data_IF_507641590148
#
_entry.id   IF_507641590148
#
_cell.length_a   1.000
_cell.length_b   1.000
_cell.length_c   1.000
_cell.angle_alpha   90.00
_cell.angle_beta   90.00
_cell.angle_gamma   90.00
#
_symmetry.space_group_name_H-M   'P 1'
#
loop_
_entity.id
_entity.type
_entity.pdbx_description
1 polymer ?
#
# COMPACT_ATOMS: atom_id res chain seq x y z
N UNK A 1 -17.52 30.25 24.28
CA UNK A 1 -16.50 29.29 24.05
C UNK A 1 -16.45 28.69 22.02
N UNK A 2 -15.75 29.71 21.55
CA UNK A 2 -16.49 29.54 20.17
C UNK A 2 -15.70 28.25 19.32
N UNK A 3 -16.68 27.85 18.51
CA UNK A 3 -16.45 27.01 17.55
C UNK A 3 -15.93 27.66 16.58
N UNK A 4 -14.32 27.21 16.26
CA UNK A 4 -13.88 27.30 15.00
C UNK A 4 -14.37 26.99 14.11
N UNK A 5 -14.36 27.58 12.74
CA UNK A 5 -14.90 27.63 11.40
C UNK A 5 -14.44 26.61 10.64
N UNK A 6 -15.13 26.01 9.86
CA UNK A 6 -14.22 24.89 8.37
C UNK A 6 -14.18 26.38 7.94
N UNK A 7 -12.44 26.19 7.20
CA UNK A 7 -12.43 27.40 5.99
C UNK A 7 -13.29 27.35 4.49
N UNK A 8 -13.11 27.96 3.82
CA UNK A 8 -13.80 27.88 2.22
C UNK A 8 -13.49 27.13 1.88
N UNK A 9 -11.61 27.13 1.61
CA UNK A 9 -10.92 25.65 0.99
C UNK A 9 -11.09 24.62 1.23
N UNK A 10 -11.51 24.28 2.61
CA UNK A 10 -12.34 23.11 2.93
C UNK A 10 -13.55 22.29 2.49
N UNK A 11 -14.61 23.27 2.14
CA UNK A 11 -15.86 22.88 1.57
C UNK A 11 -15.15 22.95 -0.17
N UNK A 12 -14.57 23.67 -0.56
CA UNK A 12 -13.94 22.84 -1.89
C UNK A 12 -13.66 22.20 -2.50
N UNK A 13 -12.45 21.12 -1.35
CA UNK A 13 -12.42 20.19 -1.20
C UNK A 13 -13.01 19.01 -1.23
N UNK A 14 -14.32 19.10 -0.01
CA UNK A 14 -15.42 18.41 0.07
C UNK A 14 -16.00 18.29 -1.22
N UNK A 15 -16.67 19.20 -2.53
CA UNK A 15 -17.34 18.96 -3.31
C UNK A 15 -16.42 18.52 -5.10
N UNK A 16 -15.01 17.96 -4.24
CA UNK A 16 -14.58 17.55 -6.06
C UNK A 16 -15.20 15.60 -5.56
N UNK A 17 -15.93 15.05 -4.62
CA UNK A 17 -16.07 13.99 -4.19
C UNK A 17 -17.85 13.61 -4.63
N UNK A 18 -18.60 14.25 -4.88
CA UNK A 18 -19.93 14.26 -4.66
C UNK A 18 -20.73 14.04 -6.09
N UNK A 19 -20.01 12.92 -6.99
CA UNK A 19 -20.38 12.24 -7.83
C UNK A 19 -20.27 11.02 -7.95
N UNK A 20 -20.97 10.41 -7.40
CA UNK A 20 -21.58 9.08 -6.64
C UNK A 20 -22.91 8.72 -6.75
N UNK A 21 -23.47 8.58 -7.77
CA UNK A 21 -24.79 7.79 -7.79
C UNK A 21 -24.59 6.57 -7.43
N UNK A 22 -25.56 6.53 -6.27
CA UNK A 22 -25.54 5.03 -6.00
C UNK A 22 -26.44 4.20 -6.51
N UNK A 23 -26.11 2.43 -7.12
CA UNK A 23 -27.02 2.35 -7.55
C UNK A 23 -28.15 1.67 -6.48
N UNK A 24 -29.61 1.46 -7.17
CA UNK A 24 -30.95 1.22 -6.45
C UNK A 24 -31.18 0.07 -5.81
N UNK A 25 -31.36 -0.42 -4.85
CA UNK A 25 -31.51 -1.21 -3.80
C UNK A 25 -30.09 -2.17 -4.11
N UNK A 26 -29.49 -1.57 -3.20
CA UNK A 26 -28.53 -2.42 -1.99
C UNK A 26 -29.32 -3.35 -0.97
N UNK A 27 -29.53 -4.80 -0.52
CA UNK A 27 -30.03 -5.21 0.72
C UNK A 27 -28.94 -4.53 1.78
N UNK A 28 -29.52 -3.80 2.69
CA UNK A 28 -29.38 -3.02 3.60
C UNK A 28 -29.27 -4.51 5.04
N UNK A 29 -27.98 -4.93 5.23
CA UNK A 29 -27.60 -5.46 6.39
C UNK A 29 -27.09 -4.52 7.23
N UNK A 30 -27.61 -5.06 8.48
CA UNK A 30 -27.49 -4.26 9.38
C UNK A 30 -25.75 -4.22 9.90
N UNK A 31 -25.85 -3.45 10.67
CA UNK A 31 -23.84 -3.31 11.00
C UNK A 31 -23.59 -4.82 12.03
N UNK A 32 -24.27 -4.55 13.12
CA UNK A 32 -24.43 -5.24 14.18
C UNK A 32 -24.41 -7.13 13.21
N UNK A 33 -24.32 -7.15 12.08
CA UNK A 33 -24.75 -8.63 11.64
C UNK A 33 -23.82 -8.88 10.38
N UNK A 34 -22.38 -7.87 10.23
CA UNK A 34 -21.69 -8.10 9.14
C UNK A 34 -20.17 -8.52 10.14
N UNK A 35 -19.65 -9.67 9.36
CA UNK A 35 -18.45 -9.98 9.89
C UNK A 35 -17.34 -9.10 9.66
N UNK A 36 -16.40 -8.83 10.74
CA UNK A 36 -15.54 -7.62 11.40
C UNK A 36 -14.17 -7.92 10.87
N UNK A 37 -13.45 -6.98 9.98
CA UNK A 37 -12.20 -7.19 9.45
C UNK A 37 -11.10 -6.00 10.01
N UNK A 38 -10.53 -5.91 11.03
CA UNK A 38 -9.50 -5.38 11.50
C UNK A 38 -8.67 -4.66 10.03
N UNK A 39 -8.46 -3.76 10.29
CA UNK A 39 -7.62 -3.47 8.82
C UNK A 39 -6.40 -2.13 10.00
N UNK A 40 -5.28 -2.51 10.09
CA UNK A 40 -3.98 -1.44 10.56
C UNK A 40 -3.08 -1.35 9.45
N UNK A 41 -3.19 -0.46 9.21
CA UNK A 41 -2.18 0.75 8.66
C UNK A 41 -1.30 1.90 9.20
N UNK A 42 0.17 1.99 8.68
CA UNK A 42 1.00 3.30 9.32
C UNK A 42 1.86 3.01 8.49
N UNK A 43 2.89 4.60 9.07
CA UNK A 43 3.81 4.27 7.84
C UNK A 43 5.20 3.23 8.47
N UNK A 44 5.98 3.47 7.46
CA UNK A 44 7.42 2.41 7.86
C UNK A 44 7.62 2.69 9.15
N UNK A 45 7.90 2.12 9.58
CA UNK A 45 8.88 2.15 11.15
C UNK A 45 7.98 2.56 12.70
N UNK A 46 6.62 2.53 12.39
CA UNK A 46 5.47 3.26 13.04
C UNK A 46 5.43 1.54 14.36
N UNK A 47 6.00 0.61 13.88
CA UNK A 47 5.45 -0.78 14.80
C UNK A 47 3.96 -1.47 15.07
N UNK A 48 3.46 -1.58 13.40
CA UNK A 48 2.71 -2.16 13.08
C UNK A 48 2.98 -3.79 13.37
N UNK A 49 4.16 -4.31 13.18
CA UNK A 49 3.98 -5.63 13.44
C UNK A 49 3.79 -5.85 14.77
N UNK A 50 4.65 -5.33 15.96
CA UNK A 50 4.39 -5.89 16.80
C UNK A 50 3.05 -5.73 17.37
N UNK A 51 2.22 -4.36 17.08
CA UNK A 51 0.86 -3.99 17.64
C UNK A 51 0.23 -5.35 17.09
N UNK A 52 0.51 -5.55 15.61
CA UNK A 52 -1.24 -6.72 14.85
C UNK A 52 -0.85 -8.09 15.48
N UNK A 53 1.04 -8.47 16.04
CA UNK A 53 0.92 -9.57 16.23
C UNK A 53 -0.05 -9.86 17.73
N UNK A 54 0.68 -8.81 18.91
CA UNK A 54 -0.20 -8.28 19.84
C UNK A 54 -1.74 -8.53 19.81
N UNK A 55 -2.04 -7.61 18.76
CA UNK A 55 -3.94 -8.11 19.10
C UNK A 55 -4.32 -9.33 18.35
N UNK A 56 -3.25 -9.97 17.07
CA UNK A 56 -3.29 -11.45 17.08
C UNK A 56 -4.00 -12.32 17.82
N UNK A 57 -2.71 -12.27 19.03
CA UNK A 57 -2.65 -13.18 19.86
C UNK A 57 -4.14 -13.09 21.11
N UNK A 58 -4.14 -11.57 21.24
CA UNK A 58 -5.38 -11.84 22.19
C UNK A 58 -6.87 -12.03 21.83
N UNK A 59 -6.90 -12.05 20.67
CA UNK A 59 -8.46 -12.63 19.52
C UNK A 59 -8.74 -13.52 18.95
N UNK A 60 -7.31 -14.41 18.62
CA UNK A 60 -7.84 -15.44 17.87
C UNK A 60 -7.08 -14.87 16.45
N UNK A 61 -6.64 -13.77 16.13
CA UNK A 61 -6.65 -13.21 14.72
C UNK A 61 -5.47 -13.82 13.96
N UNK A 62 -6.13 -13.71 12.42
CA UNK A 62 -4.42 -14.25 11.52
C UNK A 62 -4.65 -12.94 10.68
N UNK A 63 -2.89 -13.09 10.60
CA UNK A 63 -2.46 -11.48 9.61
C UNK A 63 -2.48 -12.15 7.87
N UNK A 64 -3.01 -10.73 7.28
CA UNK A 64 -2.99 -10.78 5.71
C UNK A 64 -2.45 -10.04 5.72
N UNK A 65 -0.89 -10.09 4.87
CA UNK A 65 0.06 -8.59 4.71
C UNK A 65 -0.07 -7.94 3.54
N UNK A 66 -0.84 -6.68 3.65
CA UNK A 66 -0.91 -5.30 2.52
C UNK A 66 0.38 -4.94 2.35
N UNK A 67 1.30 -5.57 2.28
CA UNK A 67 2.67 -4.96 1.32
C UNK A 67 2.56 -5.51 0.11
N UNK A 68 3.23 -4.89 -0.79
CA UNK A 68 3.76 -5.30 -2.17
C UNK A 68 5.16 -6.05 -2.57
N UNK A 69 5.68 -5.78 -1.14
CA UNK A 69 7.65 -6.29 -1.40
C UNK A 69 7.30 -7.58 -0.48
N UNK A 70 6.58 -7.70 0.35
CA UNK A 70 7.10 -9.09 1.71
C UNK A 70 6.32 -10.06 1.10
N UNK A 71 5.32 -10.16 -0.30
CA UNK A 71 5.43 -10.97 -1.50
C UNK A 71 6.56 -11.53 -1.71
N UNK A 72 7.31 -11.56 -1.64
CA UNK A 72 8.71 -12.23 -2.82
C UNK A 72 9.86 -12.82 -1.49
N UNK A 73 9.88 -13.93 -1.87
CA UNK A 73 10.87 -14.78 -1.22
C UNK A 73 12.07 -14.26 -1.05
N UNK A 74 12.65 -14.33 0.30
CA UNK A 74 14.21 -14.01 0.45
C UNK A 74 14.25 -12.11 -0.07
N UNK A 75 13.33 -11.66 0.17
CA UNK A 75 13.41 -9.81 0.35
C UNK A 75 13.15 -9.79 1.64
N UNK A 76 13.62 -10.12 3.00
CA UNK A 76 13.35 -10.27 4.45
C UNK A 76 13.76 -9.24 4.99
N UNK A 77 14.81 -8.97 4.91
CA UNK A 77 15.85 -7.68 5.82
C UNK A 77 15.29 -6.38 5.13
N UNK A 78 15.45 -5.56 4.34
CA UNK A 78 14.87 -4.85 3.63
C UNK A 78 13.34 -4.80 3.24
N UNK A 79 12.68 -5.40 3.41
CA UNK A 79 11.30 -5.20 3.37
C UNK A 79 10.43 -5.39 4.93
N UNK A 80 11.82 -5.75 6.04
CA UNK A 80 11.44 -5.76 7.47
C UNK A 80 10.09 -6.96 7.64
N UNK A 81 10.59 -8.12 6.78
CA UNK A 81 9.67 -9.36 7.47
C UNK A 81 9.16 -9.78 8.58
N UNK A 82 7.79 -9.98 9.45
CA UNK A 82 7.96 -10.54 10.67
C UNK A 82 8.82 -11.73 10.94
N UNK A 83 9.69 -11.59 12.28
CA UNK A 83 10.67 -12.89 12.82
C UNK A 83 9.96 -13.95 12.29
N UNK A 84 10.97 -15.11 11.62
CA UNK A 84 10.11 -16.73 11.84
C UNK A 84 9.39 -17.09 12.87
N UNK A 85 10.23 -16.70 14.10
CA UNK A 85 9.34 -17.40 15.40
C UNK A 85 7.91 -16.06 15.53
N UNK A 86 7.74 -15.13 15.05
CA UNK A 86 6.49 -14.64 15.20
C UNK A 86 5.09 -15.07 14.21
N UNK A 87 6.15 -15.24 13.44
CA UNK A 87 5.01 -16.04 12.52
C UNK A 87 4.81 -17.28 12.62
N UNK A 88 5.36 -18.47 13.27
CA UNK A 88 5.49 -19.52 13.97
C UNK A 88 4.16 -19.25 14.82
N UNK A 89 4.60 -18.19 15.65
CA UNK A 89 2.95 -17.60 16.70
C UNK A 89 1.80 -17.50 16.33
N UNK A 90 1.73 -16.56 15.20
CA UNK A 90 0.51 -16.15 14.52
C UNK A 90 0.81 -16.39 12.98
N UNK A 91 -0.20 -16.78 12.35
CA UNK A 91 -0.52 -17.28 11.07
C UNK A 91 -0.50 -16.19 10.47
N UNK A 92 0.48 -16.17 8.84
CA UNK A 92 0.70 -14.60 8.02
C UNK A 92 0.44 -15.02 6.59
N UNK A 93 -0.53 -14.49 6.21
CA UNK A 93 -0.86 -15.08 4.22
C UNK A 93 -0.33 -13.58 4.12
N UNK A 94 0.39 -13.84 2.67
CA UNK A 94 0.90 -13.04 1.45
C UNK A 94 2.18 -12.49 1.77
N UNK A 95 2.99 -13.81 2.73
CA UNK A 95 4.29 -13.36 2.31
C UNK A 95 5.04 -14.34 2.09
N UNK A 96 5.99 -14.34 1.59
CA UNK A 96 6.46 -15.39 1.10
C UNK A 96 5.94 -16.25 -0.03
N UNK A 97 4.71 -15.98 -0.87
CA UNK A 97 3.67 -16.28 -1.56
C UNK A 97 4.68 -16.07 -3.20
N UNK A 98 5.76 -15.36 -3.22
CA UNK A 98 6.06 -15.51 -4.62
C UNK A 98 7.34 -15.04 -5.21
N UNK A 99 8.64 -15.62 -6.32
CA UNK A 99 9.56 -15.61 -6.68
C UNK A 99 9.86 -14.87 -7.62
N UNK A 100 10.94 -14.32 -7.93
CA UNK A 100 11.56 -13.05 -8.26
C UNK A 100 10.74 -13.04 -9.67
N UNK A 101 10.83 -14.33 -10.45
CA UNK A 101 10.40 -14.11 -12.11
C UNK A 101 8.62 -13.96 -11.49
N UNK A 102 8.03 -13.76 -10.79
CA UNK A 102 6.83 -13.77 -10.70
C UNK A 102 6.24 -12.42 -10.87
N UNK A 103 5.48 -11.79 -11.36
CA UNK A 103 4.47 -10.74 -11.16
C UNK A 103 3.65 -11.01 -10.15
N UNK A 104 3.24 -9.63 -9.21
CA UNK A 104 2.32 -9.32 -8.35
C UNK A 104 1.88 -8.33 -8.16
N UNK A 105 0.66 -7.71 -8.47
CA UNK A 105 0.15 -6.52 -8.63
C UNK A 105 -1.19 -6.15 -7.48
N UNK A 106 -1.76 -5.18 -8.23
CA UNK A 106 -3.11 -5.03 -7.00
C UNK A 106 -4.24 -6.05 -7.17
N UNK A 107 -4.48 -6.22 -8.77
CA UNK A 107 -5.46 -7.49 -8.50
C UNK A 107 -5.14 -8.91 -8.04
N UNK A 108 -3.92 -8.82 -8.23
CA UNK A 108 -3.75 -10.51 -7.34
C UNK A 108 -3.58 -10.32 -6.00
N UNK A 109 -3.52 -9.18 -5.46
CA UNK A 109 -3.56 -8.68 -3.83
C UNK A 109 -5.09 -8.72 -3.61
N UNK A 110 -6.07 -8.08 -4.37
CA UNK A 110 -7.19 -8.11 -4.01
C UNK A 110 -7.84 -9.68 -4.11
N UNK A 111 -7.70 -11.04 -4.83
CA UNK A 111 -8.25 -12.04 -5.04
C UNK A 111 -7.70 -12.67 -3.71
N UNK A 112 -6.35 -12.26 -3.68
CA UNK A 112 -5.66 -13.60 -2.78
C UNK A 112 -6.01 -13.04 -1.58
N UNK A 113 -5.71 -11.90 -0.87
CA UNK A 113 -6.17 -11.27 0.01
C UNK A 113 -7.94 -11.55 0.32
N UNK A 114 -8.58 -11.76 -0.38
CA UNK A 114 -9.99 -11.91 0.00
C UNK A 114 -10.02 -13.64 0.01
N UNK A 115 -9.92 -14.57 -0.88
CA UNK A 115 -9.12 -15.61 -0.75
C UNK A 115 -9.11 -16.21 0.85
N UNK A 116 -7.83 -15.97 1.57
CA UNK A 116 -6.97 -15.65 2.89
C UNK A 116 -7.87 -14.96 3.80
N UNK A 117 -8.93 -14.18 3.09
CA UNK A 117 -10.14 -13.86 4.74
C UNK A 117 -10.87 -14.46 4.62
N UNK A 118 -11.43 -14.97 3.88
CA UNK A 118 -12.59 -16.29 3.64
C UNK A 118 -11.95 -17.26 4.35
N UNK A 119 -10.92 -17.90 4.06
CA UNK A 119 -10.25 -18.97 4.79
C UNK A 119 -10.27 -18.84 6.05
N UNK A 120 -9.85 -17.76 6.98
CA UNK A 120 -9.81 -17.36 8.41
C UNK A 120 -10.93 -17.15 8.50
N UNK A 121 -11.99 -16.72 8.61
CA UNK A 121 -13.22 -16.28 8.76
C UNK A 121 -13.91 -18.28 9.01
N UNK A 122 -13.53 -18.92 8.06
CA UNK A 122 -13.82 -20.68 8.18
C UNK A 122 -13.55 -21.37 9.12
N UNK A 123 -12.21 -20.85 9.30
CA UNK A 123 -11.44 -21.60 10.46
C UNK A 123 -11.93 -20.65 12.15
N UNK A 124 -13.04 -19.70 12.32
CA UNK A 124 -13.24 -19.10 12.97
C UNK A 124 -12.73 -18.11 13.74
N UNK A 125 -11.42 -17.59 12.89
CA UNK A 125 -10.61 -17.02 13.45
C UNK A 125 -10.98 -15.17 12.66
N UNK A 126 -9.84 -14.16 13.35
CA UNK A 126 -10.18 -13.21 13.26
C UNK A 126 -9.45 -12.43 11.66
N UNK A 127 -9.94 -11.93 10.84
CA UNK A 127 -8.48 -11.55 10.13
C UNK A 127 -8.05 -9.95 10.25
N UNK A 128 -6.91 -10.45 10.24
CA UNK A 128 -6.50 -8.46 10.47
C UNK A 128 -5.43 -8.46 9.37
N UNK A 129 -5.96 -7.24 8.79
CA UNK A 129 -4.94 -7.00 7.06
C UNK A 129 -4.32 -6.02 7.92
N UNK A 130 -2.69 -6.36 7.26
CA UNK A 130 -1.97 -4.93 8.05
C UNK A 130 -0.77 -4.86 6.83
N UNK A 131 -0.70 -3.24 6.57
CA UNK A 131 -0.11 -2.83 6.28
C UNK A 131 0.87 -1.25 5.88
N UNK A 132 1.15 -1.03 4.90
CA UNK A 132 1.45 0.51 4.24
C UNK A 132 0.80 0.44 2.99
N UNK A 133 0.86 -0.39 2.11
CA UNK A 133 0.62 -0.23 0.40
C UNK A 133 -1.02 0.14 0.86
N UNK A 134 -1.08 1.84 0.54
CA UNK A 134 -2.56 2.29 0.77
C UNK A 134 -2.96 1.77 -0.36
N UNK A 135 -2.40 1.73 -1.47
CA UNK A 135 -3.66 1.18 -3.03
C UNK A 135 -4.28 -0.19 -2.81
N UNK A 136 -2.96 -1.02 -1.95
CA UNK A 136 -3.60 -2.46 -1.58
C UNK A 136 -4.56 -2.17 -0.62
N UNK A 137 -4.83 -1.78 0.80
CA UNK A 137 -5.78 -1.47 1.40
C UNK A 137 -7.21 -0.64 0.58
N UNK A 138 -7.00 0.16 -0.11
CA UNK A 138 -7.64 0.91 -0.79
C UNK A 138 -8.70 0.00 -1.29
N UNK A 139 -8.06 -0.59 -2.30
CA UNK A 139 -8.71 -2.22 -3.27
C UNK A 139 -9.32 -2.97 -2.48
N UNK A 140 -8.84 -3.22 -1.61
CA UNK A 140 -9.33 -4.50 -0.50
C UNK A 140 -10.92 -3.80 -0.25
N UNK A 141 -11.11 -2.43 0.18
CA UNK A 141 -12.20 -2.34 0.55
C UNK A 141 -13.09 -2.05 -0.34
N UNK A 142 -12.91 -0.92 -1.15
CA UNK A 142 -13.61 -0.46 -2.20
C UNK A 142 -13.56 -1.45 -3.86
N UNK A 143 -12.57 -2.27 -3.96
CA UNK A 143 -12.47 -3.23 -5.20
C UNK A 143 -11.32 -2.55 -5.93
N UNK A 144 -10.80 -3.55 -6.69
CA UNK A 144 -9.61 -3.56 -7.73
C UNK A 144 -10.27 -2.27 -8.84
N UNK A 145 -8.88 -1.81 -9.56
CA UNK A 145 -9.20 -0.51 -10.42
C UNK A 145 -9.61 -1.34 -11.08
N UNK A 146 -10.25 -0.77 -11.88
CA UNK A 146 -11.02 -0.96 -13.69
C UNK A 146 -9.93 -0.89 -14.42
N UNK A 147 -10.46 -1.70 -15.88
CA UNK A 147 -9.40 -1.45 -17.00
C UNK A 147 -8.93 -3.13 -17.32
N UNK A 148 -8.89 -3.48 -18.56
CA UNK A 148 -7.72 -4.94 -18.76
C UNK A 148 -6.53 -4.69 -18.24
N UNK A 149 -6.16 -6.23 -17.92
CA UNK A 149 -4.81 -6.01 -17.54
C UNK A 149 -3.84 -5.38 -18.39
N UNK A 150 -2.82 -5.43 -17.65
CA UNK A 150 -1.76 -4.48 -18.52
C UNK A 150 -1.10 -5.32 -19.76
N UNK A 151 -0.70 -4.35 -20.87
CA UNK A 151 -0.62 -4.79 -22.19
C UNK A 151 1.08 -4.69 -21.78
N UNK A 152 2.15 -5.37 -22.29
CA UNK A 152 2.97 -5.65 -22.10
C UNK A 152 3.73 -4.98 -23.37
N UNK A 153 2.97 -5.01 -24.80
CA UNK A 153 3.35 -4.30 -25.87
C UNK A 153 3.21 -3.32 -26.00
N UNK A 154 1.55 -2.57 -25.97
CA UNK A 154 1.57 -1.53 -25.66
C UNK A 154 2.13 -0.75 -24.93
N UNK A 155 2.44 -1.06 -23.42
CA UNK A 155 3.42 -0.28 -22.35
C UNK A 155 4.32 0.14 -22.92
N UNK A 156 5.20 -1.02 -23.72
CA UNK A 156 6.63 -0.81 -24.11
C UNK A 156 6.84 0.02 -25.01
N UNK A 157 6.00 0.35 -26.00
CA UNK A 157 5.48 1.41 -27.07
C UNK A 157 5.36 2.88 -26.41
N UNK A 158 4.40 2.52 -25.52
CA UNK A 158 4.36 4.02 -24.47
C UNK A 158 5.35 4.59 -23.88
N UNK A 159 5.94 3.80 -23.52
CA UNK A 159 7.69 4.37 -22.75
C UNK A 159 8.34 4.52 -23.68
N UNK A 160 8.93 3.87 -24.68
CA UNK A 160 9.54 4.47 -25.84
C UNK A 160 9.31 5.80 -26.10
N UNK A 161 8.05 6.04 -26.30
CA UNK A 161 7.12 7.64 -27.20
C UNK A 161 7.57 8.32 -25.70
N UNK A 162 7.38 8.22 -24.54
CA UNK A 162 7.49 9.11 -23.31
C UNK A 162 8.30 9.18 -23.05
N UNK A 163 9.85 8.10 -23.34
CA UNK A 163 11.22 8.73 -23.30
C UNK A 163 11.70 9.49 -24.63
N UNK A 164 11.01 9.61 -25.56
CA UNK A 164 11.47 10.81 -26.61
C UNK A 164 10.60 11.45 -27.33
N UNK A 165 9.46 11.84 -26.23
CA UNK A 165 8.50 13.11 -26.54
C UNK A 165 8.26 14.01 -25.06
N UNK A 166 8.71 13.09 -24.29
CA UNK A 166 8.36 13.43 -22.82
C UNK A 166 7.18 13.26 -22.22
N UNK A 167 7.27 13.58 -20.73
CA UNK A 167 5.45 13.29 -20.41
C UNK A 167 4.37 14.53 -20.60
N UNK A 168 4.85 15.31 -21.29
CA UNK A 168 3.68 16.47 -21.37
C UNK A 168 2.97 16.31 -22.57
N UNK A 169 3.85 15.41 -23.86
CA UNK A 169 3.59 15.81 -25.47
C UNK A 169 2.21 14.44 -24.70
N UNK A 170 2.46 13.63 -24.02
CA UNK A 170 1.92 11.83 -23.74
C UNK A 170 0.66 12.86 -22.88
N UNK A 171 0.81 13.41 -21.99
CA UNK A 171 -0.34 13.94 -21.09
C UNK A 171 -1.43 14.96 -22.09
N UNK A 172 -0.71 15.81 -23.25
CA UNK A 172 -1.83 16.55 -23.91
C UNK A 172 -2.19 15.49 -24.70
N UNK A 173 -1.88 14.41 -25.24
CA UNK A 173 -2.71 13.55 -25.82
C UNK A 173 -3.70 12.60 -25.36
N UNK A 174 -3.31 12.68 -23.58
CA UNK A 174 -4.48 12.13 -22.77
C UNK A 174 -5.68 13.05 -22.95
N UNK A 175 -5.33 13.86 -22.44
CA UNK A 175 -6.47 15.42 -22.74
C UNK A 175 -7.11 15.70 -23.57
N UNK A 176 -6.93 15.15 -24.94
CA UNK A 176 -7.50 15.38 -25.96
C UNK A 176 -8.19 14.02 -26.25
N UNK A 177 -8.16 13.08 -25.71
CA UNK A 177 -8.90 11.89 -25.94
C UNK A 177 -9.62 11.54 -24.90
N UNK A 178 -9.67 12.12 -23.55
CA UNK A 178 -10.13 11.86 -22.09
C UNK A 178 -9.75 13.26 -21.13
N UNK A 179 -10.61 13.92 -21.29
CA UNK A 179 -10.44 15.25 -21.13
C UNK A 179 -10.45 15.52 -19.40
N UNK A 180 -11.76 14.68 -19.33
CA UNK A 180 -11.75 14.36 -17.75
C UNK A 180 -10.86 13.76 -16.81
N UNK A 181 -10.62 12.66 -17.33
CA UNK A 181 -9.99 11.57 -16.85
C UNK A 181 -8.43 12.75 -16.24
N UNK A 182 -7.92 13.23 -17.93
CA UNK A 182 -6.61 14.02 -17.23
C UNK A 182 -6.96 15.17 -16.21
N UNK A 183 -7.90 15.88 -16.17
CA UNK A 183 -7.59 16.76 -15.24
C UNK A 183 -7.91 16.54 -14.06
N UNK A 184 -7.92 15.00 -13.56
CA UNK A 184 -7.86 14.53 -12.34
C UNK A 184 -6.28 13.67 -12.53
N UNK A 185 -5.51 13.78 -12.97
CA UNK A 185 -3.79 13.70 -13.15
C UNK A 185 -2.82 14.39 -13.02
N UNK A 186 -2.22 14.68 -12.72
CA UNK A 186 -0.82 15.77 -12.75
C UNK A 186 -0.40 14.81 -14.13
N UNK A 187 0.05 16.07 -15.08
CA UNK A 187 0.87 16.09 -16.35
C UNK A 187 2.41 15.54 -15.99
N UNK A 188 2.42 15.27 -14.82
CA UNK A 188 4.21 15.14 -14.10
C UNK A 188 3.95 13.30 -13.70
N UNK A 189 2.72 13.14 -13.61
CA UNK A 189 2.49 11.75 -13.35
C UNK A 189 2.44 10.58 -14.12
N UNK A 190 3.58 10.16 -14.80
CA UNK A 190 3.97 9.51 -15.53
C UNK A 190 3.21 8.24 -15.60
N UNK A 191 2.95 7.52 -14.80
CA UNK A 191 2.64 5.95 -14.44
C UNK A 191 1.03 6.57 -14.80
N UNK A 192 0.63 7.67 -14.65
CA UNK A 192 -1.09 7.01 -14.71
C UNK A 192 -1.36 7.85 -16.02
N UNK A 193 -0.88 8.74 -16.38
CA UNK A 193 -0.29 8.83 -17.98
C UNK A 193 -0.60 7.50 -18.98
N UNK A 194 0.79 6.94 -18.56
CA UNK A 194 0.64 6.27 -19.34
C UNK A 194 -0.23 4.67 -19.24
N UNK A 195 -0.35 4.51 -17.99
CA UNK A 195 -1.58 3.48 -17.56
C UNK A 195 -3.09 3.91 -18.43
N UNK A 196 -3.46 5.32 -18.32
CA UNK A 196 -4.51 5.84 -19.05
C UNK A 196 -4.53 5.60 -20.29
N UNK A 197 -3.26 6.17 -21.16
CA UNK A 197 -3.33 5.92 -22.96
C UNK A 197 -3.34 4.04 -22.81
N UNK A 198 -2.79 2.92 -22.09
CA UNK A 198 -2.73 2.16 -22.26
C UNK A 198 -4.13 1.59 -22.65
N UNK A 199 -4.60 1.77 -21.53
CA UNK A 199 -6.61 0.99 -20.95
C UNK A 199 -6.86 1.72 -22.44
N UNK A 200 -6.74 3.08 -22.84
CA UNK A 200 -8.31 3.68 -23.56
C UNK A 200 -7.27 2.77 -25.02
N UNK A 201 -5.80 2.55 -25.27
CA UNK A 201 -5.98 1.58 -26.89
C UNK A 201 -6.21 0.38 -26.66
N UNK A 202 -5.83 -0.30 -25.50
CA UNK A 202 -6.53 -1.81 -25.38
C UNK A 202 -8.29 -1.52 -25.03
N UNK A 203 -9.07 -1.09 -24.95
CA UNK A 203 -10.17 -1.08 -24.75
C UNK A 203 -11.12 -0.27 -26.14
N UNK A 204 -10.15 0.97 -26.40
CA UNK A 204 -10.96 1.98 -27.10
C UNK A 204 -11.96 2.25 -26.62
N UNK A 205 -12.39 2.32 -24.75
CA UNK A 205 -13.00 3.18 -24.52
C UNK A 205 -11.66 4.57 -23.78
N UNK A 206 -12.78 5.59 -23.14
CA UNK A 206 -11.99 6.43 -21.94
C UNK A 206 -12.15 5.93 -20.65
N UNK A 207 -10.95 6.22 -19.79
CA UNK A 207 -10.89 5.49 -18.69
C UNK A 207 -11.79 6.46 -18.08
N UNK A 208 -12.55 7.85 -18.04
CA UNK A 208 -13.93 8.29 -17.19
C UNK A 208 -14.76 7.36 -17.48
N UNK A 209 -15.24 6.69 -18.45
CA UNK A 209 -16.18 6.07 -18.93
C UNK A 209 -15.95 4.35 -18.13
N UNK A 210 -14.79 4.22 -17.87
CA UNK A 210 -14.83 2.99 -16.92
C UNK A 210 -15.66 3.27 -15.63
N UNK A 211 -16.75 2.14 -15.36
CA UNK A 211 -17.67 1.61 -13.98
C UNK A 211 -16.75 1.24 -13.19
N UNK A 212 -16.35 1.98 -12.05
CA UNK A 212 -15.57 1.51 -10.83
C UNK A 212 -16.02 -0.24 -10.84
N UNK A 213 -15.25 -0.70 -10.33
CA UNK A 213 -16.09 -2.45 -10.05
C UNK A 213 -15.93 -2.37 -8.83
N UNK A 214 -17.58 -1.89 -8.20
CA UNK A 214 -17.61 -1.48 -6.83
C UNK A 214 -18.36 -3.33 -6.61
N UNK A 215 -17.27 -3.97 -5.76
CA UNK A 215 -17.65 -4.82 -5.07
C UNK A 215 -18.42 -4.65 -3.94
N UNK A 216 -19.57 -5.50 -3.75
CA UNK A 216 -20.47 -5.92 -2.65
C UNK A 216 -19.78 -5.63 -1.61
N UNK A 217 -18.46 -6.33 -1.22
CA UNK A 217 -17.53 -6.38 0.44
C UNK A 217 -17.41 -5.08 0.70
N UNK A 218 -17.87 -3.79 0.70
CA UNK A 218 -17.66 -3.01 1.68
C UNK A 218 -19.06 -2.67 2.60
N UNK A 219 -19.99 -3.57 1.64
CA UNK A 219 -21.70 -3.58 1.91
C UNK A 219 -21.87 -4.86 2.59
N UNK A 220 -20.95 -5.83 2.97
CA UNK A 220 -21.23 -7.36 3.65
C UNK A 220 -20.14 -7.41 4.77
N UNK A 221 -19.05 -6.69 4.51
CA UNK A 221 -18.61 -6.57 5.81
C UNK A 221 -18.26 -5.26 6.21
N UNK A 222 -17.53 -5.17 7.96
CA UNK A 222 -18.12 -4.18 8.86
C UNK A 222 -15.86 -4.41 9.06
N UNK A 223 -15.26 -3.47 7.93
CA UNK A 223 -13.94 -2.69 8.53
C UNK A 223 -13.76 -1.92 9.58
N UNK A 224 -12.85 -2.21 10.09
CA UNK A 224 -12.21 -1.44 11.38
C UNK A 224 -11.16 -1.04 11.13
N UNK A 225 -11.19 -0.04 10.44
CA UNK A 225 -9.73 0.60 10.19
C UNK A 225 -9.07 1.92 10.86
N UNK A 226 -7.64 1.47 11.22
CA UNK A 226 -6.99 2.33 11.93
C UNK A 226 -5.74 2.31 11.41
N UNK A 227 -5.18 3.53 11.30
CA UNK A 227 -4.10 4.34 10.99
C UNK A 227 -2.79 4.79 12.13
N UNK A 228 -2.42 3.80 12.39
CA UNK A 228 -1.05 4.38 13.68
C UNK A 228 0.10 4.95 13.32
N UNK A 229 0.18 5.98 14.01
CA UNK A 229 1.02 6.93 13.76
C UNK A 229 1.64 7.67 14.93
N UNK A 230 2.77 8.33 14.55
CA UNK A 230 3.79 9.21 15.50
C UNK A 230 4.42 10.40 14.91
N UNK A 231 4.42 11.76 15.55
CA UNK A 231 4.61 12.68 15.13
C UNK A 231 5.93 12.56 14.29
N UNK A 232 6.79 12.99 13.04
CA UNK A 232 7.76 13.13 12.08
C UNK A 232 8.94 13.28 13.06
N UNK A 233 8.68 13.86 14.24
CA UNK A 233 9.97 14.30 14.79
C UNK A 233 10.68 13.23 15.48
N UNK A 234 9.71 12.00 15.73
CA UNK A 234 9.49 11.00 16.50
C UNK A 234 10.11 9.86 15.44
N UNK A 235 9.01 10.11 14.71
CA UNK A 235 9.07 8.93 13.41
C UNK A 235 10.33 9.02 12.48
N UNK A 236 10.89 9.99 12.54
CA UNK A 236 12.28 10.12 10.92
C UNK A 236 13.39 9.58 11.86
N UNK A 237 13.58 9.50 13.18
CA UNK A 237 15.24 9.01 13.57
C UNK A 237 14.71 7.32 13.57
N UNK A 238 13.18 7.31 13.74
CA UNK A 238 13.10 5.10 13.78
C UNK A 238 13.14 5.03 12.60
N UNK A 239 13.34 5.90 11.31
CA UNK A 239 13.28 5.03 9.96
C UNK A 239 14.84 5.23 9.97
N UNK A 240 15.29 6.20 10.10
CA UNK A 240 17.04 6.24 9.91
C UNK A 240 17.52 4.48 10.54
N UNK A 241 17.27 4.69 12.36
CA UNK A 241 18.09 4.25 12.69
C UNK A 241 17.42 2.67 12.08
N UNK A 242 16.21 2.20 11.85
CA UNK A 242 15.86 1.04 11.03
C UNK A 242 16.76 0.63 10.11
N UNK A 243 17.01 1.35 9.23
CA UNK A 243 17.69 1.92 7.69
C UNK A 243 19.14 1.09 8.46
N UNK A 244 19.94 1.64 9.13
CA UNK A 244 21.07 1.15 10.16
C UNK A 244 21.24 -0.20 10.45
N UNK A 245 20.35 -0.48 11.04
CA UNK A 245 19.55 -1.47 11.43
C UNK A 245 19.74 -2.78 10.41
N UNK A 246 18.93 -2.69 9.42
CA UNK A 246 18.93 -3.40 8.57
C UNK A 246 20.36 -3.78 7.24
N UNK A 247 21.07 -2.49 7.18
CA UNK A 247 22.56 -2.84 6.69
C UNK A 247 23.30 -3.62 7.53
N UNK A 248 23.32 -3.36 8.99
CA UNK A 248 24.22 -4.10 10.03
C UNK A 248 23.80 -5.39 9.83
N UNK A 249 22.68 -5.69 9.61
CA UNK A 249 21.72 -7.18 9.69
C UNK A 249 22.01 -8.26 8.50
N UNK A 250 22.91 -7.68 7.47
CA UNK A 250 23.26 -8.60 6.41
C UNK A 250 22.24 -8.01 5.03
N UNK A 251 21.90 -6.46 5.25
CA UNK A 251 20.69 -6.41 3.73
C UNK A 251 21.77 -6.23 2.82
N UNK A 252 22.74 -5.61 2.63
CA UNK A 252 23.62 -6.04 1.22
C UNK A 252 24.19 -7.21 0.85
N UNK A 253 24.48 -8.18 1.91
CA UNK A 253 24.48 -9.81 1.13
C UNK A 253 23.08 -10.21 0.78
N UNK A 254 22.04 -9.79 1.50
CA UNK A 254 21.18 -10.29 1.00
C UNK A 254 20.05 -9.53 -0.52
N UNK A 255 20.94 -8.87 -1.30
CA UNK A 255 20.57 -7.92 -2.05
C UNK A 255 21.28 -8.66 -3.21
N UNK A 256 22.61 -8.76 -2.97
CA UNK A 256 23.90 -9.67 -3.77
C UNK A 256 23.49 -11.36 -3.85
N UNK A 257 22.71 -11.53 -2.79
CA UNK A 257 22.06 -12.90 -3.25
C UNK A 257 21.07 -13.12 -4.39
N UNK A 258 20.23 -12.08 -4.01
CA UNK A 258 18.85 -11.63 -4.74
C UNK A 258 18.82 -11.53 -6.24
N UNK A 259 20.28 -10.23 -6.34
CA UNK A 259 20.60 -10.14 -7.82
C UNK A 259 21.35 -11.19 -8.82
N UNK A 260 21.54 -12.70 -7.97
CA UNK A 260 22.17 -13.50 -8.80
C UNK A 260 20.87 -14.12 -8.70
N UNK A 261 19.90 -14.16 -8.09
CA UNK A 261 18.29 -14.78 -8.78
C UNK A 261 17.64 -14.07 -9.66
N UNK A 262 17.99 -12.97 -10.41
CA UNK A 262 17.51 -12.35 -11.02
C UNK A 262 16.44 -10.92 -10.22
N UNK A 263 16.77 -10.07 -9.27
CA UNK A 263 16.30 -8.75 -8.89
C UNK A 263 15.68 -8.21 -10.08
N UNK A 264 17.01 -7.62 -10.51
CA UNK A 264 17.29 -7.15 -11.80
C UNK A 264 15.88 -6.74 -12.61
N UNK A 265 15.68 -8.50 -12.70
CA UNK A 265 14.94 -8.39 -13.41
C UNK A 265 13.30 -8.23 -13.22
N UNK A 266 12.95 -8.19 -12.35
CA UNK A 266 12.04 -8.14 -12.01
C UNK A 266 11.78 -6.46 -11.85
N UNK A 267 10.61 -5.82 -12.03
CA UNK A 267 10.39 -4.43 -12.22
C UNK A 267 9.76 -3.88 -10.94
N UNK A 268 9.09 -4.79 -10.75
CA UNK A 268 8.47 -4.32 -9.36
C UNK A 268 10.04 -4.50 -7.90
N UNK A 269 10.04 -5.91 -7.92
CA UNK A 269 10.74 -5.54 -6.56
C UNK A 269 12.40 -5.04 -6.67
N UNK A 270 12.57 -4.75 -8.02
CA UNK A 270 13.54 -4.21 -8.44
C UNK A 270 13.76 -2.70 -7.76
N UNK A 271 12.31 -2.01 -7.64
CA UNK A 271 12.00 -0.60 -7.26
C UNK A 271 11.85 -0.67 -5.89
N UNK A 272 11.80 -1.52 -5.30
CA UNK A 272 11.87 -1.36 -3.64
C UNK A 272 12.36 -0.58 -3.01
N UNK A 273 12.31 -0.14 -2.09
CA UNK A 273 12.63 0.64 -1.82
C UNK A 273 14.03 0.58 -0.76
N UNK A 274 15.57 0.89 -0.62
CA UNK A 274 16.60 -0.06 0.07
C UNK A 274 17.39 -0.85 -1.72
N UNK A 275 16.25 -1.78 -1.94
CA UNK A 275 17.00 -2.43 -2.90
C UNK A 275 17.21 -1.85 -4.11
N UNK A 276 16.74 -0.82 -4.51
CA UNK A 276 17.01 0.02 -5.39
C UNK A 276 18.36 0.86 -5.32
N UNK A 277 18.44 1.54 -3.90
CA UNK A 277 19.62 2.15 -3.92
C UNK A 277 20.63 1.42 -3.78
N UNK A 278 20.38 -0.06 -3.18
CA UNK A 278 21.62 -1.04 -2.93
C UNK A 278 22.40 -1.44 -4.06
N UNK A 279 21.29 -1.64 -5.68
CA UNK A 279 21.78 -1.81 -6.68
C UNK A 279 22.39 -0.90 -7.14
N UNK A 280 21.95 0.48 -7.30
CA UNK A 280 22.68 1.53 -7.69
C UNK A 280 24.16 1.37 -7.08
N UNK A 281 24.77 1.42 -5.98
CA UNK A 281 25.66 1.21 -4.78
C UNK A 281 26.37 -0.10 -5.91
N UNK A 282 26.31 -1.45 -5.76
CA UNK A 282 26.37 -2.27 -6.46
C UNK A 282 26.64 -2.10 -7.88
N UNK A 283 26.51 -1.17 -8.45
CA UNK A 283 27.01 -0.96 -10.11
C UNK A 283 27.81 0.48 -9.91
N UNK A 284 28.21 0.96 -9.13
CA UNK A 284 29.39 1.96 -8.57
C UNK A 284 30.75 1.55 -8.46
N UNK A 285 31.32 2.05 -8.54
CA UNK A 285 32.89 1.75 -8.13
C UNK A 285 32.81 1.16 -6.64
N UNK A 286 31.81 1.21 -5.97
CA UNK A 286 31.81 0.99 -3.99
C UNK A 286 33.08 1.55 -3.56
N UNK A 287 33.03 3.04 -4.00
CA UNK A 287 34.28 3.80 -2.78
C UNK A 287 33.57 4.41 -1.51
N UNK A 288 34.11 4.37 -0.50
CA UNK A 288 33.47 5.08 0.79
C UNK A 288 32.37 5.91 0.11
N UNK A 289 32.01 7.22 -0.58
CA UNK A 289 31.23 7.88 -1.31
C UNK A 289 30.69 7.63 -1.25
N UNK A 290 30.30 6.46 -2.41
CA UNK A 290 29.19 5.75 -3.10
C UNK A 290 28.59 5.52 -2.08
N UNK A 291 29.21 4.58 -1.07
CA UNK A 291 28.72 3.93 0.49
C UNK A 291 27.74 4.77 1.04
N UNK A 292 28.52 6.05 1.52
CA UNK A 292 27.43 7.25 2.57
C UNK A 292 26.69 7.50 1.47
N UNK A 293 26.73 7.54 -0.16
CA UNK A 293 25.51 8.18 -0.64
C UNK A 293 24.74 6.98 -0.56
N UNK A 294 25.25 5.97 -0.68
CA UNK A 294 23.35 4.64 -0.91
C UNK A 294 22.96 4.88 0.92
N UNK A 295 23.50 4.91 1.85
CA UNK A 295 23.22 4.81 3.06
C UNK A 295 22.04 6.64 3.29
N UNK A 296 22.83 7.34 2.18
CA UNK A 296 22.03 8.65 2.42
C UNK A 296 20.26 8.56 1.86
N UNK A 297 20.67 7.81 0.55
CA UNK A 297 19.74 7.94 -0.40
C UNK A 297 18.40 7.08 0.05
N UNK A 298 19.01 5.88 0.87
CA UNK A 298 18.08 4.55 1.48
C UNK A 298 17.26 5.48 2.02
N UNK A 299 17.89 6.17 3.81
CA UNK A 299 17.23 7.12 4.67
C UNK A 299 16.28 8.16 3.49
N UNK A 300 16.63 8.88 2.90
CA UNK A 300 15.89 9.70 2.34
C UNK A 300 14.87 9.13 1.87
N UNK A 301 15.07 7.86 0.88
CA UNK A 301 13.58 6.94 0.19
C UNK A 301 12.48 6.77 0.89
N UNK A 302 13.09 6.17 2.43
CA UNK A 302 12.42 5.40 3.39
C UNK A 302 11.76 6.84 4.19
N UNK A 303 11.89 7.91 4.14
CA UNK A 303 11.27 9.12 5.12
C UNK A 303 9.98 9.73 3.71
N UNK A 304 10.59 9.55 2.51
CA UNK A 304 9.46 10.44 1.47
C UNK A 304 8.77 9.23 1.89
N UNK A 305 8.91 7.85 1.62
CA UNK A 305 7.53 6.71 1.39
C UNK A 305 6.67 7.22 2.23
N UNK A 306 7.11 7.01 4.04
CA UNK A 306 6.20 7.74 5.37
C UNK A 306 5.62 8.63 4.74
N UNK A 307 5.93 9.83 3.81
CA UNK A 307 5.57 11.33 4.11
C UNK A 307 4.29 10.72 2.97
N UNK A 308 4.17 9.77 1.93
CA UNK A 308 3.64 9.19 0.92
C UNK A 308 2.42 8.85 1.78
N UNK A 309 2.58 7.56 2.54
CA UNK A 309 1.33 6.86 3.19
C UNK A 309 0.59 7.77 4.25
N UNK A 310 1.22 9.28 4.91
CA UNK A 310 0.57 9.84 5.32
C UNK A 310 -0.48 10.55 4.63
N UNK A 311 0.22 11.43 3.05
CA UNK A 311 -0.87 12.12 2.13
C UNK A 311 -1.49 10.70 1.69
N UNK A 312 -1.59 9.46 1.25
CA UNK A 312 -2.71 8.28 1.27
C UNK A 312 -3.73 8.13 1.91
N UNK A 313 -3.17 8.30 3.25
CA UNK A 313 -4.19 7.71 4.21
C UNK A 313 -4.90 8.75 4.95
N UNK A 314 -4.75 9.88 4.50
CA UNK A 314 -5.56 11.37 4.89
C UNK A 314 -6.82 11.54 3.97
N UNK A 315 -6.79 10.80 3.12
CA UNK A 315 -8.03 10.64 1.91
C UNK A 315 -9.19 9.46 2.25
N UNK A 316 -8.40 8.60 3.31
CA UNK A 316 -9.13 7.52 3.20
C UNK A 316 -9.77 7.52 4.45
N UNK A 317 -11.53 7.80 4.04
CA UNK A 317 -12.66 8.17 5.24
C UNK A 317 -12.97 7.63 6.66
N UNK A 318 -12.56 5.57 6.12
CA UNK A 318 -12.86 5.11 7.09
C UNK A 318 -11.58 4.97 8.18
N UNK A 319 -10.74 5.41 8.08
CA UNK A 319 -9.65 5.57 9.16
C UNK A 319 -9.76 5.98 10.27
N UNK A 320 -9.66 5.73 11.16
CA UNK A 320 -9.47 6.13 12.67
C UNK A 320 -8.16 6.52 13.16
N UNK A 321 -7.72 7.73 13.76
CA UNK A 321 -5.63 7.87 13.60
C UNK A 321 -5.44 7.68 14.98
N UNK A 322 -4.69 6.89 15.19
CA UNK A 322 -3.84 6.46 16.43
C UNK A 322 -2.74 7.25 16.46
N UNK A 323 -2.13 7.93 17.72
CA UNK A 323 -0.88 8.29 18.03
C UNK A 323 -0.14 7.35 18.96
N UNK A 324 0.40 6.60 18.39
CA UNK A 324 1.41 5.24 18.98
C UNK A 324 2.67 6.16 19.79
N UNK A 325 2.93 7.06 19.68
CA UNK A 325 4.10 8.08 20.77
C UNK A 325 3.56 8.56 21.99
N UNK A 326 2.13 8.56 22.15
CA UNK A 326 1.41 8.81 23.25
C UNK A 326 1.19 7.75 24.20
N UNK A 327 0.84 6.66 23.81
CA UNK A 327 -0.08 5.72 24.17
C UNK A 327 1.24 4.11 24.04
N UNK A 328 0.68 3.31 25.49
CA UNK A 328 1.38 2.52 25.22
C UNK A 328 1.37 1.37 24.45
N UNK A 329 2.02 0.22 23.70
CA UNK A 329 1.87 -0.30 23.24
C UNK A 329 0.57 -1.73 23.25
N UNK A 330 0.38 -1.94 24.01
CA UNK A 330 -0.74 -2.52 24.94
C UNK A 330 -1.71 -1.84 25.08
N UNK A 331 -2.03 -0.44 25.72
CA UNK A 331 -2.79 0.45 25.25
C UNK A 331 -3.26 0.35 23.88
N UNK A 332 -2.42 0.45 23.16
CA UNK A 332 -2.78 0.81 21.74
C UNK A 332 -3.44 -0.37 21.13
N UNK A 333 -3.28 -2.12 21.63
CA UNK A 333 -3.94 -3.04 21.23
C UNK A 333 -5.03 -3.16 21.38
N UNK A 334 -5.03 -2.85 22.85
CA UNK A 334 -6.37 -2.94 23.45
C UNK A 334 -6.87 -2.03 23.09
N UNK A 335 -7.46 -0.72 22.41
CA UNK A 335 -8.18 0.05 21.99
C UNK A 335 -8.48 -0.22 20.61
N UNK A 336 -7.95 -0.76 19.95
CA UNK A 336 -8.32 -1.57 18.52
C UNK A 336 -9.04 -2.54 18.88
N UNK A 337 -9.14 -3.46 19.77
CA UNK A 337 -9.69 -4.43 20.31
C UNK A 337 -10.82 -4.58 20.85
N UNK A 338 -10.58 -3.29 20.96
CA UNK A 338 -12.83 -2.68 21.83
C UNK A 338 -13.64 -2.13 20.96
N UNK A 339 -12.62 -1.27 20.15
CA UNK A 339 -13.44 -1.31 19.18
C UNK A 339 -13.94 -2.14 17.91
N UNK A 340 -13.34 -3.43 17.84
CA UNK A 340 -13.40 -4.94 17.38
C UNK A 340 -14.47 -5.35 18.00
N UNK A 341 -14.95 -5.44 19.24
CA UNK A 341 -15.66 -5.92 19.83
C UNK A 341 -16.83 -5.12 20.14
N UNK A 342 -17.16 -3.82 20.50
CA UNK A 342 -18.09 -3.12 19.98
C UNK A 342 -18.95 -3.48 19.03
N UNK A 343 -20.50 -4.08 19.35
CA UNK A 343 -21.32 -4.03 18.49
C UNK A 343 -22.26 -2.88 18.13
N UNK A 344 -22.20 -2.36 17.28
CA UNK A 344 -23.59 -1.02 17.22
C UNK A 344 -24.45 -1.30 16.50
#
# INVERSE_FOLDING_TARGET
VGIAGITSEDKEQQLLFTHFTLPEKQKYIPRSKKKKIIVLAGPTAVGKTHLSISIARAIGGEIVSADSMQVYRGMDIGTAKAHPTDRDEVVHHLIDSRDLDESFNVVEFYREAWHAIKEIFDRGAVPIVVGGTGFYIHSLIYGPPSGPPASPEVRKRLEEELDTQGPLALYERLKERDPSYAHSVSSRDRHKILRALEIMEVTQQKVSDLVPTHTENADLYDFRCWFVYMPREELYPRIEMRCDQMVASGFLEEVKRLEKEGLSKNPTASQAIGYRQCLDFLNSPQSPEDWEHFIHCFKQASRRYAKRQFTWFRKEPLFRWLNVATVSPENAAETIIQDYELSF
#
